data_IF_506736509899
#
_entry.id   IF_506736509899
#
_cell.length_a   1.000
_cell.length_b   1.000
_cell.length_c   1.000
_cell.angle_alpha   90.00
_cell.angle_beta   90.00
_cell.angle_gamma   90.00
#
_symmetry.space_group_name_H-M   'P 1'
#
loop_
_entity.id
_entity.type
_entity.pdbx_description
1 polymer ?
#
# COMPACT_ATOMS: atom_id res chain seq x y z
N UNK A 1 -32.97 4.93 -13.48
CA UNK A 1 -31.88 4.87 -12.34
C UNK A 1 -30.57 4.62 -13.10
N UNK A 2 -29.96 5.46 -12.77
CA UNK A 2 -28.48 5.20 -13.49
C UNK A 2 -27.73 4.23 -13.37
N UNK A 3 -27.90 3.03 -14.01
CA UNK A 3 -26.64 1.62 -13.75
C UNK A 3 -25.80 2.31 -13.89
N UNK A 4 -24.89 1.92 -13.18
CA UNK A 4 -23.26 1.91 -13.19
C UNK A 4 -22.92 0.67 -14.20
N UNK A 5 -22.15 1.68 -15.19
CA UNK A 5 -21.69 0.08 -16.57
C UNK A 5 -20.92 -0.27 -15.57
N UNK A 6 -20.76 -2.10 -15.75
CA UNK A 6 -19.93 -2.87 -15.27
C UNK A 6 -18.17 -2.49 -15.51
N UNK A 7 -18.41 -1.78 -16.66
CA UNK A 7 -17.07 -1.13 -16.88
C UNK A 7 -15.92 -0.36 -15.79
N UNK A 8 -16.76 0.36 -15.33
CA UNK A 8 -16.57 1.05 -14.60
C UNK A 8 -15.92 0.53 -13.19
N UNK A 9 -17.04 -0.42 -13.35
CA UNK A 9 -16.68 -1.40 -11.53
C UNK A 9 -15.11 -2.15 -11.72
N UNK A 10 -15.36 -2.68 -13.26
CA UNK A 10 -13.81 -3.35 -13.54
C UNK A 10 -12.42 -2.86 -13.44
N UNK A 11 -12.94 -1.30 -13.87
CA UNK A 11 -11.66 -0.44 -14.08
C UNK A 11 -11.23 0.17 -12.72
N UNK A 12 -12.40 0.49 -11.68
CA UNK A 12 -12.21 0.50 -10.40
C UNK A 12 -11.37 -0.56 -9.77
N UNK A 13 -11.74 -1.65 -9.96
CA UNK A 13 -10.91 -3.12 -9.64
C UNK A 13 -9.67 -2.85 -9.37
N UNK A 14 -9.72 -2.79 -11.14
CA UNK A 14 -8.38 -3.26 -11.59
C UNK A 14 -7.06 -1.68 -10.69
N UNK A 15 -7.40 -0.40 -10.70
CA UNK A 15 -6.92 0.52 -10.04
C UNK A 15 -6.65 0.08 -8.81
N UNK A 16 -7.43 -0.54 -7.90
CA UNK A 16 -7.57 -1.20 -6.65
C UNK A 16 -6.26 -1.86 -6.68
N UNK A 17 -6.61 -2.94 -7.33
CA UNK A 17 -5.52 -4.07 -7.25
C UNK A 17 -3.92 -3.63 -7.21
N UNK A 18 -4.05 -2.90 -8.24
CA UNK A 18 -2.62 -2.05 -8.72
C UNK A 18 -2.32 -0.99 -7.23
N UNK A 19 -3.01 -0.23 -7.26
CA UNK A 19 -2.40 -0.01 -5.83
C UNK A 19 -1.94 -1.21 -4.72
N UNK A 20 -2.85 -1.27 -4.09
CA UNK A 20 -2.58 -2.95 -2.98
C UNK A 20 -1.50 -3.40 -3.65
N UNK A 21 -1.11 -3.64 -5.08
CA UNK A 21 0.14 -4.46 -5.29
C UNK A 21 1.77 -3.45 -4.95
N UNK A 22 1.31 -2.09 -5.59
CA UNK A 22 2.38 -1.11 -5.20
C UNK A 22 2.78 -0.84 -3.54
N UNK A 23 1.43 -0.91 -2.97
CA UNK A 23 2.03 -0.66 -1.70
C UNK A 23 2.65 -2.31 -0.56
N UNK A 24 2.02 -3.27 -1.23
CA UNK A 24 2.89 -4.84 -1.04
C UNK A 24 4.17 -4.35 -1.80
N UNK A 25 4.49 -4.63 -2.67
CA UNK A 25 5.78 -4.10 -2.89
C UNK A 25 7.25 -3.13 -2.81
N UNK A 26 6.19 -2.03 -2.00
CA UNK A 26 6.60 -1.06 -0.71
C UNK A 26 7.06 -1.77 0.41
N UNK A 27 6.28 -2.22 0.70
CA UNK A 27 6.37 -3.15 1.94
C UNK A 27 7.40 -4.45 2.10
N UNK A 28 7.42 -4.73 0.92
CA UNK A 28 8.70 -5.76 0.81
C UNK A 28 9.35 -5.46 0.40
N UNK A 29 9.58 -4.26 -0.44
CA UNK A 29 11.40 -3.65 -0.54
C UNK A 29 11.74 -3.21 0.55
N UNK A 30 10.62 -2.52 1.85
CA UNK A 30 10.81 -1.88 2.76
C UNK A 30 11.52 -3.07 3.93
N UNK A 31 11.35 -4.19 3.72
CA UNK A 31 11.87 -5.62 4.51
C UNK A 31 13.34 -6.34 4.33
N UNK A 32 13.30 -5.87 3.11
CA UNK A 32 14.59 -6.39 2.01
C UNK A 32 15.26 -5.20 2.33
N UNK A 33 15.28 -4.11 2.94
CA UNK A 33 16.52 -3.32 3.17
C UNK A 33 17.43 -3.83 4.47
N UNK A 34 18.52 -4.08 4.75
CA UNK A 34 19.45 -4.00 5.20
C UNK A 34 20.05 -3.33 6.63
N UNK A 35 19.01 -3.76 8.06
CA UNK A 35 18.91 -2.98 9.24
C UNK A 35 20.27 -2.40 9.25
N UNK A 36 21.14 -3.59 9.34
CA UNK A 36 22.74 -3.07 10.29
C UNK A 36 23.11 -2.13 9.04
N UNK A 37 23.41 -2.21 7.92
CA UNK A 37 24.21 -0.94 6.83
C UNK A 37 23.43 0.38 6.57
N UNK A 38 21.75 0.36 7.25
CA UNK A 38 21.19 1.50 7.53
C UNK A 38 21.37 2.13 8.37
N UNK A 39 21.65 1.53 9.96
CA UNK A 39 22.36 2.12 10.32
C UNK A 39 23.15 2.75 10.75
N UNK A 40 24.01 2.16 10.46
CA UNK A 40 26.01 2.80 9.98
C UNK A 40 25.72 3.55 9.38
N UNK A 41 24.81 4.02 8.05
CA UNK A 41 24.53 5.20 7.25
C UNK A 41 24.32 6.24 8.07
N UNK A 42 23.43 6.08 8.35
CA UNK A 42 22.36 6.95 9.62
C UNK A 42 23.62 7.42 10.64
N UNK A 43 23.96 6.65 11.07
CA UNK A 43 25.28 7.59 12.16
C UNK A 43 26.35 7.83 11.25
N UNK A 44 26.74 7.88 10.19
CA UNK A 44 27.54 8.68 9.36
C UNK A 44 27.02 10.15 8.87
N UNK A 45 25.74 10.29 9.55
CA UNK A 45 24.96 11.45 9.02
C UNK A 45 24.24 10.88 7.28
N UNK A 46 24.33 10.55 6.88
CA UNK A 46 23.83 10.35 5.37
C UNK A 46 22.44 10.26 5.39
N UNK A 47 22.05 11.77 4.58
CA UNK A 47 20.77 12.55 4.58
C UNK A 47 19.65 11.37 3.80
N UNK A 48 19.88 10.67 3.18
CA UNK A 48 18.88 9.40 2.01
C UNK A 48 18.88 8.64 3.65
N UNK A 49 19.87 8.30 4.05
CA UNK A 49 19.40 7.00 5.32
C UNK A 49 18.64 7.38 6.05
N UNK A 50 18.54 8.56 6.73
CA UNK A 50 17.81 8.87 7.93
C UNK A 50 16.45 9.10 7.42
N UNK A 51 16.49 9.70 5.95
CA UNK A 51 14.54 9.70 5.52
C UNK A 51 14.34 8.53 5.78
N UNK A 52 15.22 6.97 5.10
CA UNK A 52 14.52 5.93 4.96
C UNK A 52 13.93 5.47 6.35
N UNK A 53 15.10 5.67 7.56
CA UNK A 53 14.82 5.31 8.94
C UNK A 53 13.47 5.88 9.49
N UNK A 54 12.93 6.93 8.85
CA UNK A 54 11.82 7.96 9.28
C UNK A 54 10.27 7.16 8.75
N UNK A 55 10.75 6.88 7.72
CA UNK A 55 9.40 6.07 6.29
C UNK A 55 9.03 4.87 7.04
N UNK A 56 10.49 4.05 7.28
CA UNK A 56 9.94 2.30 7.71
C UNK A 56 9.43 2.25 8.79
N UNK A 57 8.71 3.36 9.81
CA UNK A 57 7.78 3.34 11.14
C UNK A 57 6.58 3.07 10.88
N UNK A 58 6.09 3.08 9.65
CA UNK A 58 4.73 3.32 9.09
C UNK A 58 4.31 2.54 8.20
N UNK A 59 4.01 0.85 8.56
CA UNK A 59 3.55 -0.11 7.57
C UNK A 59 2.10 -0.26 8.06
N UNK A 60 1.10 -0.33 9.05
CA UNK A 60 -0.06 -0.30 9.33
C UNK A 60 -1.04 0.17 8.70
N UNK A 61 -0.98 1.02 8.09
CA UNK A 61 -2.59 1.56 7.26
C UNK A 61 -2.38 1.33 5.88
N UNK A 62 -1.77 0.28 5.26
CA UNK A 62 -1.97 -0.04 4.06
C UNK A 62 -2.72 -1.68 3.81
N UNK A 63 -2.59 -2.34 4.91
CA UNK A 63 -3.03 -3.35 4.82
C UNK A 63 -4.79 -3.00 5.33
N UNK A 64 -4.81 -2.10 5.82
CA UNK A 64 -6.05 -1.48 6.41
C UNK A 64 -7.05 -1.37 5.32
N UNK A 65 -6.38 -0.28 4.62
CA UNK A 65 -7.22 -0.24 3.59
C UNK A 65 -7.45 -1.07 2.82
N UNK A 66 -6.42 -2.20 2.21
CA UNK A 66 -6.71 -3.42 1.24
C UNK A 66 -7.94 -4.44 1.87
N UNK A 67 -7.70 -4.21 3.14
CA UNK A 67 -9.39 -5.04 3.98
C UNK A 67 -10.73 -4.35 3.77
N UNK A 68 -10.34 -2.87 3.93
CA UNK A 68 -11.69 -2.12 3.57
C UNK A 68 -12.24 -1.88 2.53
N UNK A 69 -11.56 -2.13 1.52
CA UNK A 69 -12.15 -1.44 -0.25
C UNK A 69 -12.67 -2.56 -0.30
N UNK A 70 -12.10 -4.36 -0.45
CA UNK A 70 -12.35 -5.37 -0.59
C UNK A 70 -13.70 -5.77 -0.02
N UNK A 71 -13.92 -5.27 1.46
CA UNK A 71 -15.33 -5.77 1.94
C UNK A 71 -15.97 -4.43 1.92
N UNK A 72 -15.72 -3.32 1.31
CA UNK A 72 -16.98 -2.48 0.44
C UNK A 72 -17.22 -2.97 -0.84
N UNK A 73 -16.98 -2.82 -1.82
CA UNK A 73 -16.94 -3.61 -2.87
C UNK A 73 -18.22 -4.96 -2.30
N UNK A 74 -17.81 -5.91 -1.71
CA UNK A 74 -18.29 -6.91 -1.56
C UNK A 74 -19.78 -6.85 -0.79
N UNK A 75 -19.65 -5.91 -0.08
CA UNK A 75 -21.09 -5.24 0.69
C UNK A 75 -22.25 -3.99 -0.29
N UNK A 76 -21.25 -3.53 -0.96
CA UNK A 76 -22.05 -3.00 -2.42
C UNK A 76 -22.44 -3.90 -3.69
N UNK A 77 -22.10 -5.23 -3.79
CA UNK A 77 -22.49 -6.10 -4.91
C UNK A 77 -23.52 -6.52 -3.74
N UNK A 78 -23.56 -7.09 -2.89
CA UNK A 78 -24.92 -7.99 -1.84
C UNK A 78 -26.11 -6.80 -1.22
N UNK A 79 -25.63 -5.65 -1.88
CA UNK A 79 -26.64 -4.87 -1.76
C UNK A 79 -27.47 -4.40 -2.96
N UNK A 80 -26.81 -4.53 -3.70
CA UNK A 80 -27.31 -4.27 -5.03
C UNK A 80 -28.04 -5.62 -5.61
#
# INVERSE_FOLDING_TARGET
MNEIPIWILISLVGVLVLLSAFFSSSETSMMAINRYRLRNLVKNKHKAALKVNKLLKRKDKLLGVILIGNNFVNILAAVL
#
